data_IF_212084824334
#
_entry.id   IF_212084824334
#
_cell.length_a   1.000
_cell.length_b   1.000
_cell.length_c   1.000
_cell.angle_alpha   90.00
_cell.angle_beta   90.00
_cell.angle_gamma   90.00
#
_symmetry.space_group_name_H-M   'P 1'
#
loop_
_entity.id
_entity.type
_entity.pdbx_description
1 polymer ?
#
# COMPACT_ATOMS: atom_id res chain seq x y z
N UNK A 1 -14.16 18.67 21.99
CA UNK A 1 -14.04 18.13 23.16
C UNK A 1 -12.33 17.70 23.31
N UNK A 2 -11.35 18.63 23.41
CA UNK A 2 -10.02 18.19 23.81
C UNK A 2 -9.65 16.98 24.30
N UNK A 3 -9.16 16.20 23.91
CA UNK A 3 -8.36 15.31 24.86
C UNK A 3 -7.27 16.37 25.19
N UNK A 4 -7.32 16.11 26.74
CA UNK A 4 -5.80 16.63 27.14
C UNK A 4 -4.60 16.26 26.81
N UNK A 5 -4.05 17.40 25.82
CA UNK A 5 -2.37 16.82 24.82
C UNK A 5 -1.44 16.35 26.42
N UNK A 6 -1.89 16.72 27.33
CA UNK A 6 -1.14 16.58 28.13
C UNK A 6 -0.71 14.88 29.02
N UNK A 7 -1.57 14.19 28.28
CA UNK A 7 -1.56 12.38 28.44
C UNK A 7 -1.43 11.89 27.18
N UNK A 8 -1.14 12.61 26.22
CA UNK A 8 -0.59 12.19 25.21
C UNK A 8 1.15 12.18 24.55
N UNK A 9 1.57 11.46 25.89
CA UNK A 9 2.83 12.10 25.96
C UNK A 9 4.16 11.13 24.67
N UNK A 10 3.39 10.01 24.57
CA UNK A 10 4.32 9.77 22.93
C UNK A 10 3.87 10.74 21.52
N UNK A 11 2.58 11.37 21.68
CA UNK A 11 2.75 12.03 20.39
C UNK A 11 3.66 13.69 21.15
N UNK A 12 3.88 14.05 22.02
CA UNK A 12 4.23 14.70 22.64
C UNK A 12 5.99 14.96 22.67
N UNK A 13 6.66 13.71 22.57
CA UNK A 13 7.88 13.34 21.39
C UNK A 13 7.58 13.15 20.12
N UNK A 14 6.46 13.24 19.27
CA UNK A 14 6.43 12.99 17.75
C UNK A 14 6.89 14.59 17.81
N UNK A 15 6.30 15.88 18.71
CA UNK A 15 6.33 17.04 18.56
C UNK A 15 7.59 17.51 18.67
N UNK A 16 8.01 17.09 19.31
CA UNK A 16 9.29 17.32 19.67
C UNK A 16 10.75 17.27 18.67
N UNK A 17 10.57 16.00 17.93
CA UNK A 17 10.72 15.49 16.47
C UNK A 17 10.89 15.85 15.72
N UNK A 18 9.49 16.67 15.15
CA UNK A 18 9.46 17.69 14.69
C UNK A 18 10.08 19.07 14.80
N UNK A 19 10.21 19.74 16.03
CA UNK A 19 10.94 20.98 16.04
C UNK A 19 12.15 20.62 15.86
N UNK A 20 13.11 19.01 16.25
CA UNK A 20 13.81 19.10 16.09
C UNK A 20 14.58 18.99 14.53
N UNK A 21 13.84 19.11 13.82
CA UNK A 21 13.76 18.69 12.16
C UNK A 21 14.36 17.04 12.11
N UNK A 22 13.75 16.29 12.39
CA UNK A 22 14.44 14.86 12.62
C UNK A 22 13.43 14.27 11.73
N UNK A 23 11.78 14.97 11.19
CA UNK A 23 10.73 14.01 10.80
C UNK A 23 10.96 14.45 9.19
N UNK A 24 11.69 13.82 8.38
CA UNK A 24 11.21 13.89 6.94
C UNK A 24 9.54 13.36 6.79
N UNK A 25 9.45 13.43 5.17
CA UNK A 25 8.16 12.97 4.83
C UNK A 25 8.13 13.40 3.18
N UNK A 26 8.07 11.97 2.36
CA UNK A 26 8.14 12.21 0.77
C UNK A 26 6.80 12.52 0.46
N UNK A 27 5.69 13.13 0.95
CA UNK A 27 4.56 14.02 0.66
C UNK A 27 3.79 14.40 1.89
N UNK A 28 3.21 15.74 2.28
CA UNK A 28 2.12 15.86 3.14
C UNK A 28 1.31 15.32 3.05
N UNK A 29 0.85 14.47 3.83
CA UNK A 29 -0.54 13.98 3.67
C UNK A 29 -1.97 14.49 4.82
N UNK A 30 -1.59 15.53 5.54
CA UNK A 30 -2.40 16.63 6.29
C UNK A 30 -3.61 16.25 6.38
N UNK A 31 -4.55 16.25 4.83
CA UNK A 31 -5.48 16.32 4.66
C UNK A 31 -6.30 15.20 4.84
N UNK A 32 -5.39 13.92 3.85
CA UNK A 32 -5.61 12.67 3.91
C UNK A 32 -6.05 11.94 5.12
N UNK A 33 -4.68 12.45 5.86
CA UNK A 33 -4.47 11.42 7.56
C UNK A 33 -5.74 11.82 8.16
N UNK A 34 -6.60 13.45 7.59
CA UNK A 34 -7.56 14.34 8.95
C UNK A 34 -6.52 14.82 9.83
N UNK A 35 -5.21 15.31 10.00
CA UNK A 35 -4.49 15.90 10.76
C UNK A 35 -4.76 17.24 10.63
N UNK A 36 -4.50 18.00 12.02
CA UNK A 36 -5.03 19.73 11.89
C UNK A 36 -4.34 20.34 11.37
N UNK A 37 -2.08 19.87 11.16
CA UNK A 37 -1.76 20.62 10.36
C UNK A 37 -0.51 19.99 9.86
N UNK A 38 0.48 20.39 8.97
CA UNK A 38 1.69 19.79 8.91
C UNK A 38 2.81 19.26 9.52
N UNK A 39 2.51 19.65 10.70
CA UNK A 39 3.73 19.73 12.09
C UNK A 39 3.05 18.81 12.79
N UNK A 40 1.36 18.50 13.15
CA UNK A 40 0.84 17.74 13.88
C UNK A 40 0.88 16.47 13.02
N UNK A 41 0.88 16.05 11.94
CA UNK A 41 0.86 14.88 10.84
C UNK A 41 2.30 14.73 10.53
N UNK A 42 3.19 15.47 10.65
CA UNK A 42 4.64 14.68 10.98
C UNK A 42 4.84 14.35 12.30
N UNK A 43 4.65 14.76 13.63
CA UNK A 43 4.43 14.65 14.53
C UNK A 43 3.71 12.97 14.57
N UNK A 44 2.68 12.62 13.99
CA UNK A 44 2.30 11.62 13.96
C UNK A 44 2.90 10.27 13.05
N UNK A 45 3.09 10.77 11.89
CA UNK A 45 4.36 9.72 11.31
C UNK A 45 5.30 8.87 12.38
N UNK A 46 6.08 10.15 12.81
CA UNK A 46 7.24 9.86 13.87
C UNK A 46 6.88 8.87 14.55
N UNK A 47 5.65 9.05 15.26
CA UNK A 47 4.93 7.96 16.09
C UNK A 47 4.59 6.70 15.79
N UNK A 48 3.91 6.63 14.10
CA UNK A 48 3.86 5.47 13.65
C UNK A 48 4.80 4.56 13.12
N UNK A 49 5.84 5.42 12.41
CA UNK A 49 7.30 4.66 12.03
C UNK A 49 7.37 3.96 13.49
N UNK A 50 7.54 4.24 14.80
CA UNK A 50 8.05 4.06 15.55
C UNK A 50 7.05 2.69 15.93
N UNK A 51 6.43 2.74 15.76
CA UNK A 51 5.15 1.83 16.20
C UNK A 51 5.29 0.89 15.40
N UNK A 52 5.21 0.98 13.87
CA UNK A 52 5.74 -0.28 13.22
C UNK A 52 7.00 -1.17 13.45
N UNK A 53 7.78 -0.60 13.69
CA UNK A 53 9.35 -0.82 14.15
C UNK A 53 9.07 -1.78 15.45
N UNK A 54 8.35 -1.51 16.77
CA UNK A 54 8.08 -2.03 17.31
C UNK A 54 6.80 -3.96 16.60
N UNK A 55 5.98 -3.22 15.95
CA UNK A 55 4.88 -4.51 15.65
C UNK A 55 5.97 -5.38 14.76
N UNK A 56 6.83 -5.25 14.05
CA UNK A 56 7.73 -5.51 13.22
C UNK A 56 8.92 -6.53 13.61
N UNK A 57 8.84 -5.86 14.92
CA UNK A 57 10.34 -6.65 15.44
C UNK A 57 9.76 -8.02 15.63
N UNK A 58 8.19 -8.37 15.94
CA UNK A 58 8.17 -9.84 16.29
C UNK A 58 8.24 -10.68 14.75
N UNK A 59 8.87 -11.47 14.92
CA UNK A 59 8.50 -12.29 13.67
C UNK A 59 7.48 -13.07 13.09
N UNK A 60 6.50 -13.17 13.94
CA UNK A 60 5.10 -13.62 13.49
C UNK A 60 4.19 -12.51 13.09
N UNK A 61 4.26 -11.38 13.42
CA UNK A 61 3.61 -9.93 12.79
C UNK A 61 4.42 -10.30 11.28
N UNK A 62 5.73 -9.98 11.33
CA UNK A 62 6.48 -9.98 9.59
C UNK A 62 5.91 -11.17 9.01
N UNK A 63 5.40 -12.43 9.26
CA UNK A 63 5.13 -13.17 8.33
C UNK A 63 3.42 -13.56 8.08
N UNK A 64 2.82 -13.15 9.25
CA UNK A 64 1.72 -12.68 9.00
C UNK A 64 1.38 -11.57 7.85
N UNK A 65 1.69 -10.78 8.13
CA UNK A 65 1.36 -9.54 7.38
C UNK A 65 1.80 -9.84 5.88
N UNK A 66 2.82 -10.35 5.56
CA UNK A 66 3.69 -10.89 4.15
C UNK A 66 2.99 -11.67 3.53
N UNK A 67 1.98 -12.55 4.22
CA UNK A 67 1.07 -13.79 3.90
C UNK A 67 -0.16 -12.93 3.43
N UNK A 68 -1.15 -12.43 4.34
CA UNK A 68 -2.04 -11.32 4.42
C UNK A 68 -2.16 -10.62 2.91
N UNK A 69 -0.88 -9.88 2.88
CA UNK A 69 -0.80 -9.00 1.76
C UNK A 69 -0.45 -9.55 0.15
N UNK A 70 -0.13 -10.75 0.55
CA UNK A 70 -0.02 -12.26 -0.75
C UNK A 70 -1.52 -12.55 -1.00
N UNK A 71 -2.04 -12.97 -0.21
CA UNK A 71 -3.46 -13.40 -0.16
C UNK A 71 -4.32 -12.60 -0.81
N UNK A 72 -4.26 -11.17 -0.18
CA UNK A 72 -4.94 -10.24 -0.54
C UNK A 72 -5.35 -10.09 -2.15
N UNK A 73 -4.04 -9.64 -2.86
CA UNK A 73 -3.95 -9.50 -4.39
C UNK A 73 -4.47 -10.67 -5.32
N UNK A 74 -4.07 -12.05 -4.42
CA UNK A 74 -3.83 -13.11 -5.51
C UNK A 74 -5.89 -13.36 -5.10
N UNK A 75 -6.35 -13.12 -4.59
CA UNK A 75 -8.23 -12.74 -4.24
C UNK A 75 -8.12 -12.21 -4.88
N UNK A 76 -8.27 -10.81 -5.44
CA UNK A 76 -8.58 -10.23 -5.90
C UNK A 76 -8.32 -10.26 -7.73
N UNK A 77 -6.97 -11.30 -7.92
CA UNK A 77 -6.79 -11.80 -9.38
C UNK A 77 -7.96 -12.90 -9.47
N UNK A 78 -7.92 -13.45 -8.72
CA UNK A 78 -9.44 -14.79 -8.83
C UNK A 78 -10.91 -14.18 -9.55
N UNK A 79 -11.06 -12.99 -8.34
CA UNK A 79 -12.22 -12.82 -8.90
C UNK A 79 -12.41 -11.63 -9.97
N UNK A 80 -10.89 -11.29 -10.80
CA UNK A 80 -10.92 -10.69 -12.06
C UNK A 80 -11.08 -12.03 -12.76
N UNK A 81 -10.78 -13.75 -12.34
CA UNK A 81 -11.04 -14.69 -13.37
C UNK A 81 -9.24 -14.78 -13.79
N UNK A 82 -8.34 -14.19 -12.98
CA UNK A 82 -6.73 -14.72 -13.47
C UNK A 82 -6.51 -15.62 -12.68
N UNK A 83 -5.70 -16.74 -12.97
CA UNK A 83 -4.94 -17.87 -12.40
C UNK A 83 -3.44 -16.95 -11.43
N UNK A 84 -3.57 -17.10 -10.26
CA UNK A 84 -2.45 -16.31 -9.32
C UNK A 84 -0.82 -16.59 -9.17
N UNK A 85 -0.99 -17.76 -9.88
CA UNK A 85 0.15 -18.57 -9.73
C UNK A 85 1.37 -17.49 -10.58
N UNK A 86 1.10 -16.68 -11.52
CA UNK A 86 2.67 -15.49 -12.19
C UNK A 86 2.48 -14.44 -10.44
N UNK A 87 1.56 -14.32 -10.19
CA UNK A 87 1.42 -13.47 -8.92
C UNK A 87 2.07 -13.84 -8.11
N UNK A 88 2.04 -15.16 -7.43
CA UNK A 88 3.32 -15.61 -6.81
C UNK A 88 4.15 -15.92 -6.24
N UNK A 89 4.72 -16.10 -8.00
CA UNK A 89 6.57 -16.37 -8.54
C UNK A 89 6.71 -14.97 -8.22
N UNK A 90 6.22 -13.59 -8.97
CA UNK A 90 6.71 -12.69 -8.49
C UNK A 90 7.15 -12.27 -6.82
N UNK A 91 5.76 -12.38 -6.21
CA UNK A 91 5.82 -11.77 -4.68
C UNK A 91 7.13 -12.82 -4.03
N UNK A 92 6.94 -13.70 -4.38
CA UNK A 92 8.17 -15.17 -3.69
C UNK A 92 8.87 -14.56 -3.27
N UNK A 93 9.75 -14.14 -5.25
CA UNK A 93 10.49 -13.68 -5.59
C UNK A 93 11.42 -12.02 -5.01
N UNK A 94 10.14 -11.28 -4.98
CA UNK A 94 10.45 -10.12 -3.93
C UNK A 94 11.07 -10.22 -2.65
N UNK A 95 10.38 -11.37 -1.74
CA UNK A 95 10.35 -11.20 -0.43
C UNK A 95 11.82 -12.06 -0.47
N UNK A 96 11.98 -13.31 -1.43
CA UNK A 96 13.06 -13.71 -1.22
C UNK A 96 14.31 -13.00 -1.24
N UNK A 97 14.45 -11.90 -1.92
CA UNK A 97 15.20 -10.73 -2.23
C UNK A 97 14.93 -9.64 -1.01
N UNK A 98 14.35 -9.65 -0.65
CA UNK A 98 14.25 -8.64 0.87
C UNK A 98 14.66 -9.33 1.97
N UNK A 99 14.95 -10.90 2.12
CA UNK A 99 15.50 -11.18 3.28
C UNK A 99 17.44 -11.77 2.93
N UNK A 100 17.49 -10.93 1.89
CA UNK A 100 18.94 -11.34 1.89
C UNK A 100 19.80 -9.47 2.76
N UNK A 101 20.05 -9.51 3.23
CA UNK A 101 20.82 -8.26 4.01
C UNK A 101 21.61 -7.73 3.23
N UNK A 102 22.31 -8.21 2.03
CA UNK A 102 23.45 -7.97 1.01
C UNK A 102 22.54 -6.52 -0.34
N UNK A 103 21.17 -6.74 0.42
CA UNK A 103 20.76 -6.05 -0.71
C UNK A 103 20.30 -4.33 0.39
N UNK A 104 20.43 -4.66 1.39
CA UNK A 104 19.25 -3.10 2.13
C UNK A 104 20.12 -2.21 1.83
N UNK A 105 21.36 -1.75 1.56
CA UNK A 105 22.07 -0.35 0.62
C UNK A 105 21.29 -0.19 -0.63
N UNK A 106 21.05 -1.83 -1.62
CA UNK A 106 20.71 -0.97 -2.82
C UNK A 106 19.44 -0.59 -2.66
N UNK A 107 18.61 -1.46 -1.74
CA UNK A 107 16.89 -0.73 -1.69
C UNK A 107 17.00 0.25 -0.68
N UNK A 108 17.80 0.43 0.00
CA UNK A 108 17.58 2.01 0.52
C UNK A 108 18.16 2.95 -0.55
N UNK A 109 18.84 3.12 -1.06
CA UNK A 109 19.28 3.94 -2.16
C UNK A 109 18.19 4.03 -3.72
N UNK A 110 17.76 3.03 -3.89
CA UNK A 110 16.65 3.05 -5.11
C UNK A 110 15.48 4.37 -4.33
N UNK A 111 15.21 3.74 -3.14
CA UNK A 111 13.68 4.18 -2.23
C UNK A 111 14.05 5.84 -2.22
N UNK A 112 15.47 5.90 -2.05
CA UNK A 112 16.17 7.29 -1.51
C UNK A 112 15.78 8.37 -2.69
N UNK A 113 16.49 7.63 -3.66
CA UNK A 113 15.46 8.02 -5.32
C UNK A 113 14.48 8.24 -5.76
N UNK A 114 13.57 7.87 -4.77
CA UNK A 114 12.31 8.47 -4.98
C UNK A 114 11.23 9.41 -4.02
N UNK A 115 12.68 9.43 -2.95
CA UNK A 115 12.24 10.54 -2.03
C UNK A 115 11.28 9.67 -1.06
N UNK A 116 11.95 8.72 -0.79
CA UNK A 116 11.35 7.89 0.36
C UNK A 116 12.36 8.17 1.64
N UNK A 117 11.98 8.54 2.59
CA UNK A 117 12.66 8.91 3.64
C UNK A 117 13.68 7.95 4.41
N UNK A 118 12.55 7.16 4.88
CA UNK A 118 13.16 5.86 5.72
C UNK A 118 12.14 4.60 5.10
N UNK A 119 13.26 3.15 5.49
CA UNK A 119 12.57 1.88 5.28
C UNK A 119 11.66 1.23 6.13
N UNK A 120 10.21 1.71 6.30
CA UNK A 120 9.53 1.79 6.85
C UNK A 120 8.37 0.84 6.67
N UNK A 121 7.40 0.28 7.14
CA UNK A 121 6.12 -0.33 6.61
C UNK A 121 5.19 1.00 5.99
N UNK A 122 5.09 1.97 6.90
CA UNK A 122 4.82 3.42 6.42
C UNK A 122 4.92 4.28 5.05
N UNK A 123 6.51 4.60 5.12
CA UNK A 123 6.95 4.62 4.16
C UNK A 123 6.80 4.43 2.72
N UNK A 124 7.10 2.97 2.79
CA UNK A 124 7.44 1.95 1.78
C UNK A 124 5.93 1.57 1.37
N UNK A 125 5.51 0.60 2.63
CA UNK A 125 4.00 0.04 1.98
C UNK A 125 2.84 0.78 1.69
N UNK A 126 2.49 1.84 2.85
CA UNK A 126 1.67 2.91 2.88
C UNK A 126 1.64 4.03 2.37
N UNK A 127 2.64 4.47 2.18
CA UNK A 127 2.75 6.29 1.68
C UNK A 127 3.32 5.66 -0.01
N UNK A 128 4.13 5.24 -0.14
CA UNK A 128 4.74 4.92 -1.50
C UNK A 128 4.04 3.70 -2.38
N UNK A 129 3.72 3.13 -1.56
CA UNK A 129 3.34 1.93 -2.85
C UNK A 129 2.22 2.30 -2.50
N UNK A 130 0.99 2.09 -1.58
CA UNK A 130 -0.68 1.63 -1.56
C UNK A 130 -1.13 2.85 -1.65
N UNK A 131 -1.16 4.24 -1.23
CA UNK A 131 -1.79 5.47 -1.45
C UNK A 131 -1.24 6.27 -2.58
N UNK A 132 0.01 6.14 -3.43
CA UNK A 132 0.04 6.03 -4.49
C UNK A 132 -0.26 5.56 -5.82
N UNK A 133 -0.35 4.42 -5.70
CA UNK A 133 -1.22 3.28 -6.30
C UNK A 133 -2.87 3.92 -6.59
N UNK A 134 -3.93 4.09 -5.02
CA UNK A 134 -4.97 4.71 -5.18
C UNK A 134 -5.25 6.41 -5.87
N UNK A 135 -3.88 7.20 -5.49
CA UNK A 135 -4.05 8.57 -5.97
C UNK A 135 -3.82 7.87 -7.49
N UNK A 136 -2.88 7.52 -8.46
CA UNK A 136 -2.62 6.69 -9.61
C UNK A 136 -3.93 6.36 -10.16
N UNK A 137 -4.39 5.70 -9.90
CA UNK A 137 -6.06 5.17 -10.09
C UNK A 137 -7.02 6.06 -10.37
N UNK A 138 -6.75 7.19 -9.27
CA UNK A 138 -7.91 7.80 -9.09
C UNK A 138 -7.67 9.20 -10.68
N UNK A 139 -6.29 9.06 -10.65
CA UNK A 139 -5.69 10.14 -12.06
C UNK A 139 -5.08 9.23 -13.39
N UNK A 140 -5.79 8.09 -13.73
CA UNK A 140 -5.14 7.37 -14.64
C UNK A 140 -4.55 8.06 -16.21
N UNK A 141 -3.30 7.45 -16.65
CA UNK A 141 -2.92 8.06 -17.51
C UNK A 141 -3.94 8.15 -18.95
N UNK A 142 -4.10 8.82 -19.96
CA UNK A 142 -4.89 8.79 -21.17
C UNK A 142 -4.93 7.60 -21.83
N UNK A 143 -4.14 6.70 -21.46
CA UNK A 143 -3.78 5.71 -22.64
C UNK A 143 -4.27 4.34 -21.91
N UNK A 144 -4.22 4.22 -20.18
CA UNK A 144 -5.31 3.55 -19.76
C UNK A 144 -6.89 4.26 -19.67
N UNK A 145 -7.22 5.41 -19.75
CA UNK A 145 -8.57 5.84 -20.10
C UNK A 145 -9.05 5.32 -21.28
N UNK A 146 -8.61 5.44 -22.47
CA UNK A 146 -8.67 5.47 -23.74
C UNK A 146 -9.19 3.78 -23.68
N UNK A 147 -8.39 3.09 -23.17
CA UNK A 147 -8.96 1.77 -23.24
C UNK A 147 -10.12 1.27 -22.37
N UNK A 148 -9.90 1.34 -21.41
CA UNK A 148 -11.50 1.31 -19.88
C UNK A 148 -12.42 1.82 -20.75
N UNK A 149 -12.40 3.14 -21.04
CA UNK A 149 -13.82 4.12 -21.37
C UNK A 149 -14.18 3.39 -22.96
N UNK A 150 -13.56 2.97 -23.75
CA UNK A 150 -13.66 2.36 -25.23
C UNK A 150 -15.05 1.26 -24.92
N UNK A 151 -16.34 2.06 -25.46
CA UNK A 151 -17.43 1.53 -25.77
C UNK A 151 -17.59 -0.25 -26.61
N UNK A 152 -16.52 -0.06 -27.51
CA UNK A 152 -16.22 -0.50 -28.31
C UNK A 152 -15.73 -1.60 -28.62
N UNK A 153 -14.92 -1.81 -27.56
CA UNK A 153 -13.80 -3.15 -26.58
C UNK A 153 -14.83 -3.57 -25.76
N UNK A 154 -14.91 -5.12 -25.94
CA UNK A 154 -15.49 -6.23 -25.27
C UNK A 154 -14.31 -6.23 -24.08
N UNK A 155 -14.81 -7.00 -22.90
CA UNK A 155 -14.05 -7.00 -21.96
C UNK A 155 -12.83 -7.78 -21.75
N UNK A 156 -12.66 -8.72 -22.71
CA UNK A 156 -11.00 -9.68 -23.35
C UNK A 156 -10.42 -8.78 -24.16
N UNK A 157 -10.87 -7.73 -24.58
CA UNK A 157 -9.86 -6.53 -25.91
C UNK A 157 -9.74 -5.97 -24.86
N UNK A 158 -10.69 -4.91 -23.72
CA UNK A 158 -10.19 -4.01 -23.12
C UNK A 158 -8.80 -5.08 -21.84
N UNK A 159 -8.53 -6.03 -21.82
CA UNK A 159 -7.75 -6.41 -21.26
C UNK A 159 -6.51 -6.70 -21.75
N UNK A 160 -6.64 -7.68 -22.86
CA UNK A 160 -5.73 -7.52 -23.88
C UNK A 160 -4.56 -6.28 -24.15
N UNK A 161 -5.70 -5.80 -24.28
CA UNK A 161 -5.06 -3.80 -24.31
C UNK A 161 -4.36 -3.15 -23.04
N UNK A 162 -5.01 -3.43 -22.43
CA UNK A 162 -4.65 -2.58 -21.34
C UNK A 162 -3.50 -3.34 -20.64
N UNK A 163 -3.24 -4.78 -20.38
CA UNK A 163 -2.04 -5.38 -20.45
C UNK A 163 -0.93 -4.76 -20.88
N UNK A 164 -0.82 -4.95 -22.40
CA UNK A 164 0.22 -4.36 -23.45
C UNK A 164 0.19 -2.55 -23.09
N UNK A 165 -0.68 -2.28 -22.85
CA UNK A 165 -0.45 -0.50 -22.20
C UNK A 165 0.65 -0.72 -21.13
N UNK A 166 0.22 -1.67 -20.38
CA UNK A 166 0.97 -1.15 -18.94
C UNK A 166 2.52 -2.07 -18.68
N UNK A 167 2.34 -3.23 -19.73
CA UNK A 167 3.63 -3.30 -19.85
C UNK A 167 4.90 -2.30 -20.97
N UNK A 168 4.10 -2.62 -21.86
CA UNK A 168 4.86 -1.20 -22.09
C UNK A 168 5.32 0.27 -21.45
N UNK A 169 4.41 0.50 -20.74
CA UNK A 169 4.65 1.65 -19.57
C UNK A 169 6.15 1.15 -18.80
N UNK A 170 5.65 -0.22 -18.00
CA UNK A 170 6.72 -0.62 -17.62
C UNK A 170 7.95 -1.04 -17.93
N UNK A 171 8.12 -1.48 -19.09
CA UNK A 171 9.35 -1.76 -19.77
C UNK A 171 9.67 -0.13 -20.23
N UNK A 172 9.31 0.58 -20.73
CA UNK A 172 9.84 1.90 -20.40
C UNK A 172 10.57 2.45 -18.86
N UNK A 173 10.10 2.10 -18.07
CA UNK A 173 10.30 2.60 -16.87
C UNK A 173 11.40 1.65 -16.50
N UNK A 174 11.54 0.77 -17.07
CA UNK A 174 12.78 -0.48 -16.28
C UNK A 174 13.86 -0.13 -17.44
N UNK A 175 14.21 0.32 -18.83
CA UNK A 175 14.78 1.01 -19.35
C UNK A 175 15.52 1.97 -18.45
N UNK A 176 15.28 2.88 -17.52
CA UNK A 176 15.97 3.86 -16.91
C UNK A 176 15.88 3.20 -15.25
N UNK A 177 16.25 2.02 -15.21
CA UNK A 177 16.17 1.48 -13.47
C UNK A 177 18.31 1.13 -13.66
N UNK A 178 18.85 2.19 -12.34
CA UNK A 178 20.29 2.06 -12.25
C UNK A 178 20.69 0.49 -11.88
N UNK A 179 19.78 -0.29 -11.44
CA UNK A 179 19.77 -1.32 -10.87
C UNK A 179 19.07 -2.29 -11.67
N UNK A 180 19.21 -3.03 -12.41
CA UNK A 180 18.39 -4.24 -13.36
C UNK A 180 17.59 -5.12 -12.61
N UNK A 181 18.24 -5.80 -11.51
CA UNK A 181 17.60 -6.75 -10.59
C UNK A 181 18.03 -6.28 -8.80
N UNK A 182 16.82 -4.82 -9.35
CA UNK A 182 16.52 -4.24 -7.67
C UNK A 182 15.45 -3.90 -7.27
N UNK A 183 14.81 -3.93 -6.00
CA UNK A 183 13.95 -3.94 -5.40
C UNK A 183 12.62 -3.19 -6.36
N UNK A 184 12.87 -2.22 -7.26
CA UNK A 184 12.12 -1.77 -8.04
C UNK A 184 11.67 -2.27 -9.00
N UNK A 185 12.76 -3.57 -9.58
CA UNK A 185 12.28 -4.42 -10.42
C UNK A 185 11.53 -5.57 -10.04
N UNK A 186 11.97 -5.98 -8.80
CA UNK A 186 11.16 -6.93 -8.33
C UNK A 186 9.75 -6.59 -8.16
N UNK A 187 9.78 -5.33 -7.87
CA UNK A 187 8.04 -4.54 -7.56
C UNK A 187 7.73 -4.09 -9.20
N UNK A 188 8.20 -3.97 -10.14
CA UNK A 188 7.51 -3.87 -11.49
C UNK A 188 7.33 -5.29 -11.98
N UNK A 189 7.85 -6.26 -11.65
CA UNK A 189 7.43 -8.05 -11.32
C UNK A 189 6.24 -7.95 -10.87
N UNK A 190 5.77 -7.41 -9.87
CA UNK A 190 4.54 -7.77 -9.41
C UNK A 190 3.44 -6.68 -10.21
N UNK A 191 3.57 -5.31 -10.17
CA UNK A 191 2.55 -5.09 -10.96
C UNK A 191 2.67 -5.39 -12.21
N UNK A 192 3.39 -6.14 -12.88
CA UNK A 192 2.89 -6.56 -14.32
C UNK A 192 2.08 -7.54 -14.42
N UNK A 193 2.05 -8.32 -13.26
CA UNK A 193 0.86 -9.43 -13.29
C UNK A 193 -0.71 -9.06 -12.63
N UNK A 194 -0.41 -7.91 -11.69
CA UNK A 194 -1.05 -7.58 -10.96
C UNK A 194 -1.90 -6.07 -11.24
N UNK A 195 -1.20 -5.49 -11.73
CA UNK A 195 -1.42 -3.99 -11.89
C UNK A 195 -3.02 -4.10 -13.08
N UNK A 196 -2.74 -4.71 -14.50
CA UNK A 196 -3.64 -4.82 -15.39
C UNK A 196 -5.39 -5.15 -14.63
N UNK A 197 -5.38 -6.08 -13.66
CA UNK A 197 -6.73 -6.79 -12.91
C UNK A 197 -7.00 -5.64 -12.24
N UNK A 198 -6.23 -5.08 -11.79
CA UNK A 198 -6.55 -3.87 -10.54
C UNK A 198 -7.03 -2.62 -11.29
N UNK A 199 -6.30 -2.28 -11.97
CA UNK A 199 -6.77 -1.53 -12.92
C UNK A 199 -8.08 -1.65 -13.62
N UNK A 200 -8.77 -2.50 -14.09
CA UNK A 200 -9.49 -3.56 -14.33
C UNK A 200 -10.96 -3.06 -13.29
N UNK A 201 -10.74 -3.67 -12.86
CA UNK A 201 -11.33 -3.28 -10.88
C UNK A 201 -12.16 -2.44 -10.95
N UNK A 202 -11.20 -1.37 -10.64
CA UNK A 202 -11.30 0.04 -10.50
C UNK A 202 -11.97 0.96 -11.66
N UNK A 203 -11.29 0.74 -12.75
CA UNK A 203 -11.84 1.18 -14.03
C UNK A 203 -12.92 1.04 -15.22
N UNK A 204 -13.09 -0.43 -14.77
CA UNK A 204 -13.64 -1.24 -16.09
C UNK A 204 -14.90 -1.04 -16.14
N UNK A 205 -15.45 -2.30 -17.21
CA UNK A 205 -16.49 -2.25 -16.74
C UNK A 205 -17.57 -3.44 -15.71
N UNK A 206 -16.47 -4.23 -15.16
CA UNK A 206 -17.52 -5.19 -13.97
C UNK A 206 -17.99 -4.56 -13.31
N UNK A 207 -18.54 -5.06 -12.70
CA UNK A 207 -19.68 -4.36 -11.27
C UNK A 207 -19.29 -4.63 -10.08
N UNK A 208 -18.97 -6.23 -10.56
CA UNK A 208 -18.85 -6.93 -8.89
C UNK A 208 -17.40 -6.64 -8.67
N UNK A 209 -16.53 -6.88 -9.36
CA UNK A 209 -14.95 -6.56 -9.57
C UNK A 209 -14.62 -5.33 -8.44
N UNK A 210 -15.47 -4.29 -8.93
CA UNK A 210 -15.35 -2.87 -9.05
C UNK A 210 -16.01 -2.45 -7.51
N UNK A 211 -16.89 -3.24 -6.96
CA UNK A 211 -17.21 -3.08 -5.32
C UNK A 211 -16.08 -3.72 -4.88
N UNK A 212 -15.49 -5.10 -5.28
CA UNK A 212 -14.69 -5.36 -4.25
C UNK A 212 -13.07 -4.75 -4.18
N UNK A 213 -12.91 -3.95 -5.14
CA UNK A 213 -11.60 -3.27 -5.37
C UNK A 213 -12.28 -1.61 -4.59
N UNK A 214 -13.10 -1.47 -4.52
CA UNK A 214 -13.77 -0.12 -4.06
C UNK A 214 -13.70 -0.36 -2.44
N UNK A 215 -14.22 -1.48 -2.23
CA UNK A 215 -14.52 -2.08 -0.58
C UNK A 215 -12.74 -2.12 -0.10
N UNK A 216 -12.07 -3.00 -0.72
CA UNK A 216 -10.81 -3.15 -0.37
C UNK A 216 -9.59 -1.29 -0.12
N UNK A 217 -10.24 -0.84 -1.11
CA UNK A 217 -9.36 0.80 -0.95
C UNK A 217 -9.88 1.40 0.15
N UNK A 218 -11.63 1.06 0.55
CA UNK A 218 -12.04 1.98 1.59
C UNK A 218 -11.81 1.24 3.08
N UNK A 219 -11.34 -0.18 3.12
CA UNK A 219 -11.10 -0.68 4.57
C UNK A 219 -9.11 -0.22 4.76
N UNK A 220 -8.67 0.05 3.59
CA UNK A 220 -7.34 0.07 3.64
C UNK A 220 -7.22 1.74 4.20
N UNK A 221 -7.95 3.00 3.48
CA UNK A 221 -7.94 4.47 3.66
C UNK A 221 -8.32 4.51 4.75
N UNK A 222 -9.15 3.67 5.24
CA UNK A 222 -10.27 3.47 6.84
C UNK A 222 -8.80 3.74 7.57
N UNK A 223 -7.99 2.22 7.77
CA UNK A 223 -6.94 1.90 8.44
C UNK A 223 -6.18 2.88 8.67
N UNK A 224 -5.55 3.59 7.39
CA UNK A 224 -4.79 4.69 7.48
C UNK A 224 -5.27 6.15 7.82
N UNK A 225 -6.19 6.56 7.95
CA UNK A 225 -7.36 8.00 8.95
C UNK A 225 -7.22 7.42 10.19
N UNK A 226 -7.71 5.65 10.76
CA UNK A 226 -7.65 5.36 11.94
C UNK A 226 -6.64 5.41 12.87
N UNK A 227 -5.54 5.07 12.54
CA UNK A 227 -3.99 4.82 12.88
C UNK A 227 -3.42 6.56 13.05
N UNK A 228 -4.19 7.79 12.88
CA UNK A 228 -3.61 8.95 12.90
C UNK A 228 -4.61 9.35 13.74
N UNK A 229 -5.53 9.45 14.01
CA UNK A 229 -6.95 9.90 14.98
C UNK A 229 -6.85 9.08 16.53
N UNK A 230 -6.19 10.41 17.26
CA UNK A 230 -6.24 10.23 18.32
C UNK A 230 -7.80 9.57 19.39
N UNK A 231 -8.37 9.43 18.75
CA UNK A 231 -9.71 9.51 19.48
C UNK A 231 -10.36 7.37 18.68
N UNK A 232 -9.27 7.06 18.05
CA UNK A 232 -9.48 5.76 18.00
C UNK A 232 -8.27 4.70 17.99
N UNK A 233 -7.05 5.09 18.81
CA UNK A 233 -5.48 5.34 19.36
C UNK A 233 -5.10 5.50 20.33
N UNK A 234 -3.87 5.18 21.10
CA UNK A 234 -3.97 5.80 21.93
C UNK A 234 -1.92 6.25 21.92
N UNK A 235 -2.58 7.71 21.56
CA UNK A 235 -0.86 8.10 21.82
C UNK A 235 0.09 8.35 23.04
N UNK A 236 -0.97 7.37 23.96
CA UNK A 236 -0.17 7.69 25.26
C UNK A 236 1.23 7.15 25.52
N UNK A 237 1.77 5.87 24.70
CA UNK A 237 3.14 5.10 24.66
C UNK A 237 2.81 4.63 23.40
N UNK A 238 4.59 4.49 23.46
CA UNK A 238 4.52 3.12 22.05
C UNK A 238 4.25 2.09 22.21
N UNK A 239 3.54 1.36 23.08
CA UNK A 239 3.39 0.47 23.44
C UNK A 239 1.66 0.36 22.84
N UNK A 240 1.29 1.29 23.34
CA UNK A 240 -0.01 1.22 23.69
C UNK A 240 -0.73 1.59 21.94
N UNK A 241 0.12 2.49 21.00
CA UNK A 241 -0.11 3.10 19.91
C UNK A 241 0.04 1.52 18.53
N UNK A 242 1.39 0.84 18.95
CA UNK A 242 1.68 -0.61 18.36
C UNK A 242 0.63 -1.86 18.49
N UNK A 243 0.03 -1.60 19.83
CA UNK A 243 -1.29 -2.30 19.87
C UNK A 243 -2.04 -2.60 19.14
N UNK A 244 -2.63 -0.76 19.21
CA UNK A 244 -4.14 -0.23 19.09
C UNK A 244 -3.83 -0.36 17.09
N UNK A 245 -2.31 0.26 16.46
CA UNK A 245 -2.21 -0.03 15.22
C UNK A 245 -2.33 -1.72 15.13
N UNK A 246 -1.90 -2.18 15.23
CA UNK A 246 -1.81 -3.98 14.97
C UNK A 246 -3.32 -4.01 15.35
N UNK A 247 -4.24 -3.72 16.03
CA UNK A 247 -5.52 -4.79 16.29
C UNK A 247 -5.97 -4.19 15.04
N UNK A 248 -6.13 -2.82 14.80
CA UNK A 248 -6.89 -1.85 13.98
C UNK A 248 -6.91 -2.61 12.66
N UNK A 249 -5.50 -2.96 12.14
CA UNK A 249 -4.86 -4.01 10.82
C UNK A 249 -5.31 -5.10 10.39
N UNK A 250 -5.21 -5.82 11.99
CA UNK A 250 -5.80 -7.23 11.78
C UNK A 250 -7.65 -7.35 11.68
N UNK A 251 -7.89 -6.46 12.51
CA UNK A 251 -9.36 -6.37 12.25
C UNK A 251 -9.88 -6.16 10.19
N UNK A 252 -8.90 -5.20 9.51
CA UNK A 252 -9.35 -4.80 8.44
C UNK A 252 -9.12 -5.60 7.23
N UNK A 253 -7.97 -6.41 7.90
CA UNK A 253 -7.53 -7.42 7.05
C UNK A 253 -8.77 -8.61 6.86
N UNK A 254 -9.05 -8.96 8.32
CA UNK A 254 -10.15 -10.09 7.96
C UNK A 254 -11.24 -9.68 7.67
N UNK A 255 -11.68 -8.40 7.91
CA UNK A 255 -12.71 -7.85 6.91
C UNK A 255 -12.97 -7.80 5.73
N UNK A 256 -11.38 -7.72 4.85
CA UNK A 256 -11.59 -7.42 3.25
C UNK A 256 -11.41 -9.10 3.08
N UNK A 257 -10.56 -10.01 3.83
CA UNK A 257 -10.82 -11.63 3.19
C UNK A 257 -11.54 -12.40 3.58
N UNK A 258 -12.78 -12.20 4.86
CA UNK A 258 -14.10 -12.86 4.58
C UNK A 258 -14.88 -12.00 3.65
N UNK A 259 -14.94 -10.81 3.33
CA UNK A 259 -15.52 -10.23 2.26
C UNK A 259 -14.82 -10.90 1.00
N UNK A 260 -13.90 -11.18 0.50
CA UNK A 260 -13.91 -12.08 -0.86
C UNK A 260 -13.79 -13.18 -0.70
N UNK A 261 -13.92 -13.71 0.69
CA UNK A 261 -13.96 -15.47 0.55
C UNK A 261 -15.89 -15.71 0.42
N UNK A 262 -16.35 -14.79 0.75
CA UNK A 262 -18.23 -14.93 0.88
C UNK A 262 -18.69 -14.41 -0.25
N UNK A 263 -17.85 -14.06 -1.13
CA UNK A 263 -18.48 -13.71 -2.52
C UNK A 263 -18.34 -14.67 -4.28
N UNK A 264 -19.25 -15.47 -4.38
CA UNK A 264 -18.95 -16.06 -5.69
C UNK A 264 -18.31 -16.05 -6.59
N UNK A 265 -17.05 -16.60 -7.11
CA UNK A 265 -16.15 -16.51 -7.79
C UNK A 265 -17.01 -16.46 -9.02
N UNK A 266 -16.30 -15.82 -10.14
CA UNK A 266 -16.88 -15.48 -11.46
C UNK A 266 -17.03 -16.90 -12.03
N UNK A 267 -18.36 -17.46 -12.82
CA UNK A 267 -17.82 -18.84 -13.84
C UNK A 267 -16.36 -18.50 -14.85
N UNK A 268 -15.96 -19.84 -14.83
CA UNK A 268 -14.93 -20.23 -15.73
C UNK A 268 -14.67 -20.47 -16.95
#
# INVERSE_FOLDING_TARGET
MNLDRDVLHFYQDGVTAVKAGEVNCRKIRTEFCCCEDDEDFKAKVWCVRKAFIEILSDEHNRVWLSQAGRQLIADLLRHASKDPSPFYLAYDAMMEYLNETQHLEIIDRELKQRGVPELGFWDVVLDYILIDAFEDLSRPPSAVLAVTRNMFLNQTMKESTLVTVIWSMLKAKRARLAVANGFIAHFYDISEVASPSITLGFLGTDEHLRELCHYFKEQMCSFIVDIFNVKKVRYTSLKDLAEDIRLILQIRLEMIQTRFSTELLPPS
#
